data_IF_401476256921
#
_entry.id   IF_401476256921
#
_cell.length_a   1.000
_cell.length_b   1.000
_cell.length_c   1.000
_cell.angle_alpha   90.00
_cell.angle_beta   90.00
_cell.angle_gamma   90.00
#
_symmetry.space_group_name_H-M   'P 1'
#
loop_
_entity.id
_entity.type
_entity.pdbx_description
1 polymer ?
#
# COMPACT_ATOMS: atom_id res chain seq x y z
N UNK A 1 -4.30 27.62 8.25
CA UNK A 1 -3.94 25.67 7.96
C UNK A 1 -3.20 25.56 8.79
N UNK A 2 -3.53 24.87 9.58
CA UNK A 2 -2.18 24.22 10.19
C UNK A 2 -1.08 23.43 9.53
N UNK A 3 -0.23 22.90 9.21
CA UNK A 3 0.94 22.94 8.84
C UNK A 3 0.32 21.08 8.57
N UNK A 4 1.18 20.82 7.22
CA UNK A 4 0.38 19.28 7.10
C UNK A 4 1.20 18.24 7.69
N UNK A 5 2.02 18.88 8.14
CA UNK A 5 3.13 17.90 9.64
C UNK A 5 2.67 18.24 10.55
N UNK A 6 1.41 18.23 10.92
CA UNK A 6 1.15 18.53 12.17
C UNK A 6 0.88 17.23 12.95
N UNK A 7 1.41 16.46 14.00
CA UNK A 7 1.74 15.26 14.58
C UNK A 7 0.43 14.46 15.27
N UNK A 8 -0.95 15.52 15.10
CA UNK A 8 -2.11 15.32 15.32
C UNK A 8 -2.82 14.80 14.50
N UNK A 9 -2.25 15.22 12.94
CA UNK A 9 -3.44 14.46 11.71
C UNK A 9 -2.54 14.14 10.68
N UNK A 10 -1.27 12.93 11.20
CA UNK A 10 0.02 12.46 10.27
C UNK A 10 -0.09 11.22 10.64
N UNK A 11 -0.51 10.65 9.69
CA UNK A 11 -0.03 8.90 9.85
C UNK A 11 0.86 8.55 9.44
N UNK A 12 2.01 7.72 10.53
CA UNK A 12 3.56 7.22 10.23
C UNK A 12 3.16 5.72 10.19
N UNK A 13 3.76 4.88 9.42
CA UNK A 13 4.18 3.50 9.09
C UNK A 13 5.73 3.22 8.96
N UNK A 14 6.54 2.51 9.58
CA UNK A 14 7.69 2.32 9.32
C UNK A 14 8.02 0.19 9.61
N UNK A 15 8.33 -0.27 8.81
CA UNK A 15 8.64 -1.50 8.80
C UNK A 15 9.99 -1.86 8.04
N UNK A 16 10.38 -3.16 7.87
CA UNK A 16 11.34 -3.94 7.34
C UNK A 16 10.76 -5.26 6.45
N UNK A 17 11.01 -4.75 5.44
CA UNK A 17 10.28 -5.77 4.14
C UNK A 17 11.41 -6.58 3.93
N UNK A 18 11.19 -7.79 3.41
CA UNK A 18 12.22 -8.65 2.89
C UNK A 18 12.56 -8.63 1.46
N UNK A 19 12.77 -7.76 0.93
CA UNK A 19 13.00 -7.33 -0.48
C UNK A 19 13.83 -5.84 -0.97
N UNK A 20 14.42 -5.89 -2.25
CA UNK A 20 14.89 -4.78 -2.54
C UNK A 20 13.88 -3.64 -2.49
N UNK A 21 15.42 -2.51 -2.35
CA UNK A 21 14.30 -0.82 -2.36
C UNK A 21 13.70 -0.68 -3.76
N UNK A 22 14.72 -1.87 -4.89
CA UNK A 22 13.80 -1.38 -6.38
C UNK A 22 12.26 -2.20 -6.59
N UNK A 23 12.52 -3.85 -5.76
CA UNK A 23 11.41 -4.24 -5.88
C UNK A 23 10.81 -3.48 -5.23
N UNK A 24 10.27 -3.14 -3.58
CA UNK A 24 9.46 -2.63 -2.78
C UNK A 24 8.93 -1.52 -3.87
N UNK A 25 9.87 -0.54 -4.54
CA UNK A 25 9.60 0.79 -5.48
C UNK A 25 8.83 0.49 -7.08
N UNK A 26 8.75 -0.78 -7.02
CA UNK A 26 7.70 -1.28 -8.00
C UNK A 26 6.86 -1.77 -7.98
N UNK A 27 6.53 -2.19 -5.98
CA UNK A 27 5.03 -2.25 -6.02
C UNK A 27 4.17 -1.21 -5.62
N UNK A 28 5.01 0.17 -6.16
CA UNK A 28 4.21 1.73 -5.28
C UNK A 28 3.70 2.11 -6.64
N UNK A 29 4.49 1.51 -7.62
CA UNK A 29 4.64 2.49 -8.99
C UNK A 29 4.29 1.58 -10.28
N UNK A 30 4.20 0.48 -10.33
CA UNK A 30 3.75 -0.45 -11.49
C UNK A 30 2.22 -0.75 -11.18
N UNK A 31 1.62 -0.37 -12.65
CA UNK A 31 0.02 -0.58 -12.42
C UNK A 31 -0.25 -1.85 -12.39
N UNK A 32 0.30 -3.16 -12.81
CA UNK A 32 -0.15 -4.64 -12.54
C UNK A 32 -0.01 -4.62 -11.00
N UNK A 33 1.08 -4.50 -10.17
CA UNK A 33 1.85 -4.55 -8.79
C UNK A 33 0.84 -3.81 -8.35
N UNK A 34 0.10 -2.57 -8.16
CA UNK A 34 -0.43 -1.44 -7.29
C UNK A 34 -1.78 -2.20 -7.31
N UNK A 35 -2.39 -2.41 -8.16
CA UNK A 35 -3.86 -3.09 -8.60
C UNK A 35 -4.01 -4.36 -7.70
N UNK A 36 -3.22 -4.67 -7.40
CA UNK A 36 -3.03 -6.05 -6.91
C UNK A 36 -3.24 -6.21 -5.28
N UNK A 37 -3.28 -4.95 -4.40
CA UNK A 37 -2.79 -4.58 -3.00
C UNK A 37 -3.59 -3.82 -2.83
N UNK A 38 -3.48 -2.56 -3.17
CA UNK A 38 -4.07 -1.22 -3.13
C UNK A 38 -5.64 -0.98 -2.27
N UNK A 39 -6.48 -1.66 -3.32
CA UNK A 39 -7.68 -1.79 -3.01
C UNK A 39 -8.08 -3.40 -2.27
N UNK A 40 -7.19 -4.49 -2.00
CA UNK A 40 -8.21 -5.74 -1.76
C UNK A 40 -7.85 -6.08 -0.49
N UNK A 41 -7.45 -5.36 0.74
CA UNK A 41 -7.90 -4.93 1.61
C UNK A 41 -9.13 -4.61 2.05
N UNK A 42 -9.62 -4.06 1.44
CA UNK A 42 -10.92 -3.77 1.20
C UNK A 42 -12.23 -4.85 0.90
N UNK A 43 -11.97 -5.91 0.48
CA UNK A 43 -12.68 -6.31 -0.64
C UNK A 43 -12.68 -5.84 -1.86
N UNK A 44 -11.88 -4.57 -2.40
CA UNK A 44 -12.24 -4.20 -3.43
C UNK A 44 -11.36 -4.79 -4.92
N UNK A 45 -11.63 -5.27 -5.95
CA UNK A 45 -11.38 -5.03 -7.26
C UNK A 45 -11.61 -4.14 -7.92
N UNK A 46 -9.57 -3.60 -8.40
CA UNK A 46 -9.37 -2.89 -9.25
C UNK A 46 -9.48 -2.83 -10.96
N UNK A 47 -10.71 -2.11 -10.74
CA UNK A 47 -11.26 -2.37 -12.75
C UNK A 47 -9.96 -1.62 -13.59
N UNK A 48 -9.90 -0.41 -13.18
CA UNK A 48 -8.72 0.24 -13.84
C UNK A 48 -7.39 0.71 -12.63
N UNK A 49 -6.49 0.63 -12.91
CA UNK A 49 -4.81 0.88 -12.34
C UNK A 49 -4.23 1.57 -13.75
N UNK A 50 -4.04 3.20 -13.34
CA UNK A 50 -3.40 3.95 -14.04
C UNK A 50 -2.18 4.66 -13.31
N UNK A 51 -1.18 4.26 -14.19
CA UNK A 51 0.42 4.96 -13.28
C UNK A 51 1.43 5.84 -13.98
N UNK A 52 1.74 6.56 -13.96
CA UNK A 52 2.71 7.48 -14.82
C UNK A 52 3.75 8.06 -14.17
N UNK A 53 4.76 7.08 -13.40
CA UNK A 53 5.47 7.14 -12.24
C UNK A 53 6.83 8.33 -12.19
N UNK A 54 6.72 9.17 -12.93
CA UNK A 54 7.37 10.42 -13.09
C UNK A 54 6.91 11.79 -12.57
N UNK A 55 7.56 12.85 -12.04
CA UNK A 55 7.23 13.94 -11.16
C UNK A 55 6.37 15.06 -12.17
N UNK A 56 5.03 15.02 -12.21
CA UNK A 56 3.79 15.67 -12.39
C UNK A 56 2.97 14.42 -13.20
N UNK A 57 3.69 13.30 -13.46
CA UNK A 57 3.03 11.80 -13.53
C UNK A 57 1.48 12.19 -12.68
N UNK A 58 0.88 11.70 -13.66
CA UNK A 58 -1.15 11.21 -13.31
C UNK A 58 -0.82 10.02 -12.43
N UNK A 59 -1.68 9.14 -11.47
CA UNK A 59 -2.21 7.90 -11.00
C UNK A 59 -3.69 8.24 -10.73
N UNK A 60 -4.50 6.54 -11.26
CA UNK A 60 -5.84 6.68 -10.79
C UNK A 60 -6.01 5.30 -10.51
N UNK A 61 -6.87 4.55 -9.81
CA UNK A 61 -7.39 3.63 -9.83
C UNK A 61 -8.64 3.74 -9.49
N UNK A 62 -9.67 2.93 -10.30
CA UNK A 62 -11.09 2.76 -10.11
C UNK A 62 -11.12 1.19 -9.36
N UNK A 63 -12.58 0.83 -8.58
CA UNK A 63 -12.62 -0.23 -8.35
C UNK A 63 -14.15 -1.05 -7.84
N UNK A 64 -14.67 -1.68 -8.28
CA UNK A 64 -15.45 -2.40 -7.66
C UNK A 64 -15.86 -2.43 -6.44
N UNK A 65 -16.85 -2.49 -6.10
CA UNK A 65 -17.23 -2.43 -4.31
C UNK A 65 -17.05 -0.91 -3.82
N UNK A 66 -16.62 -0.08 -4.05
CA UNK A 66 -16.13 1.31 -3.39
C UNK A 66 -17.26 2.11 -3.48
N UNK A 67 -18.20 1.79 -4.07
CA UNK A 67 -19.46 2.44 -3.78
C UNK A 67 -19.79 3.41 -2.48
N UNK A 68 -19.74 4.29 -2.08
CA UNK A 68 -20.20 5.55 -3.34
C UNK A 68 -19.30 5.83 -3.54
N UNK A 69 -17.93 5.69 -3.02
CA UNK A 69 -16.57 6.58 -4.16
C UNK A 69 -16.44 5.73 -4.86
N UNK A 70 -16.16 6.20 -6.23
CA UNK A 70 -16.17 6.19 -7.46
C UNK A 70 -14.71 5.81 -7.97
N UNK A 71 -13.76 6.54 -7.62
CA UNK A 71 -12.21 6.86 -7.85
C UNK A 71 -11.46 7.58 -6.71
N UNK A 72 -9.97 6.58 -6.80
CA UNK A 72 -8.65 7.41 -5.96
C UNK A 72 -7.86 7.94 -7.11
N UNK A 73 -7.45 8.82 -6.90
CA UNK A 73 -6.48 9.63 -7.68
C UNK A 73 -5.43 10.87 -7.53
N UNK A 74 -4.33 10.90 -8.33
CA UNK A 74 -3.31 11.90 -7.76
C UNK A 74 -2.40 12.30 -8.89
N UNK A 75 -1.82 12.99 -8.75
CA UNK A 75 0.03 13.11 -8.79
C UNK A 75 0.97 13.20 -8.31
N UNK A 76 1.80 13.02 -8.95
CA UNK A 76 3.41 12.17 -8.79
C UNK A 76 4.28 13.71 -7.81
N UNK A 77 4.55 14.20 -6.79
CA UNK A 77 5.75 15.04 -6.86
C UNK A 77 7.08 14.81 -6.57
N UNK A 78 7.27 13.55 -6.40
CA UNK A 78 8.88 13.14 -6.07
C UNK A 78 8.83 11.20 -6.88
N UNK A 79 9.85 11.31 -7.46
CA UNK A 79 9.70 10.03 -7.67
C UNK A 79 11.54 9.92 -8.31
N UNK A 80 12.15 8.83 -6.85
CA UNK A 80 13.48 8.60 -7.09
C UNK A 80 13.54 7.20 -6.98
N UNK A 81 13.49 6.18 -7.91
CA UNK A 81 13.49 4.70 -8.16
C UNK A 81 14.14 4.55 -6.85
N UNK A 82 13.94 3.04 -6.40
CA UNK A 82 14.37 2.41 -5.16
C UNK A 82 14.74 3.45 -3.78
N UNK A 83 14.21 4.81 -3.69
CA UNK A 83 14.75 5.72 -2.37
C UNK A 83 13.62 6.63 -2.10
N UNK A 84 13.10 7.14 -2.80
CA UNK A 84 11.85 7.94 -2.40
C UNK A 84 10.68 8.06 -3.58
N UNK A 85 9.59 8.18 -2.97
CA UNK A 85 8.12 8.42 -3.35
C UNK A 85 7.53 9.77 -2.66
N UNK A 86 6.63 10.46 -3.21
CA UNK A 86 5.65 11.49 -3.07
C UNK A 86 4.72 11.99 -4.07
N UNK A 87 3.73 11.30 -3.54
CA UNK A 87 2.25 11.45 -4.66
C UNK A 87 0.89 12.18 -3.71
N UNK A 88 0.09 13.11 -4.08
CA UNK A 88 -0.98 13.38 -3.76
C UNK A 88 -1.90 11.87 -3.65
N UNK A 89 -2.97 11.99 -3.02
CA UNK A 89 -3.74 10.94 -2.90
C UNK A 89 -5.26 11.62 -2.61
N UNK A 90 -6.25 11.55 -3.88
CA UNK A 90 -7.52 12.21 -3.66
C UNK A 90 -8.48 11.57 -4.17
N UNK A 91 -9.71 11.80 -3.24
CA UNK A 91 -10.86 11.20 -3.31
C UNK A 91 -12.26 12.02 -3.48
N UNK A 92 -12.62 12.68 -4.27
CA UNK A 92 -13.69 13.58 -4.93
C UNK A 92 -14.43 13.40 -4.23
N UNK A 93 -15.08 12.28 -4.28
CA UNK A 93 -17.16 11.91 -3.42
C UNK A 93 -16.69 12.54 -1.92
N UNK A 94 -15.99 12.44 -1.11
CA UNK A 94 -15.17 12.68 0.10
C UNK A 94 -14.76 14.21 0.54
N UNK A 95 -14.12 14.43 -0.70
CA UNK A 95 -13.45 15.98 -0.97
C UNK A 95 -12.03 15.46 -0.15
N UNK A 96 -11.57 14.11 -0.21
CA UNK A 96 -10.25 14.20 0.54
C UNK A 96 -8.67 14.28 -0.07
N UNK A 97 -8.14 15.37 0.40
CA UNK A 97 -6.76 15.63 -0.48
C UNK A 97 -5.73 15.45 0.86
N UNK A 98 -5.03 14.14 0.60
CA UNK A 98 -3.35 14.35 1.21
C UNK A 98 -2.34 13.99 0.29
N UNK A 99 -0.61 14.22 1.12
CA UNK A 99 0.38 13.64 0.83
C UNK A 99 0.23 12.52 1.48
N UNK A 100 0.80 11.38 0.65
CA UNK A 100 1.45 10.35 0.65
C UNK A 100 3.26 10.54 0.32
N UNK A 101 4.25 9.95 0.80
CA UNK A 101 5.12 9.56 1.42
C UNK A 101 6.38 9.06 1.55
N UNK A 102 6.87 7.72 0.83
CA UNK A 102 7.47 6.81 0.91
C UNK A 102 8.68 7.03 0.91
N UNK A 103 9.75 6.76 1.74
CA UNK A 103 11.30 6.70 1.59
C UNK A 103 11.54 4.96 1.77
N UNK A 104 12.62 4.58 1.25
CA UNK A 104 13.20 3.03 0.88
C UNK A 104 14.71 3.23 1.67
N UNK A 105 15.27 2.54 2.22
CA UNK A 105 16.19 2.57 2.83
C UNK A 105 16.82 1.19 2.97
N UNK A 106 18.02 0.63 1.98
CA UNK A 106 18.41 -0.78 2.44
C UNK A 106 18.73 -0.93 3.53
N UNK A 107 18.71 -2.44 4.22
CA UNK A 107 19.10 -2.69 5.74
C UNK A 107 19.86 -4.17 4.74
N UNK A 108 20.16 -4.63 6.32
CA UNK A 108 20.72 -6.05 6.14
C UNK A 108 19.80 -7.41 6.22
N UNK A 109 18.55 -6.84 6.58
CA UNK A 109 17.20 -7.88 6.62
C UNK A 109 16.99 -7.03 5.59
N UNK A 110 17.04 -6.28 4.23
CA UNK A 110 16.28 -6.29 3.21
C UNK A 110 15.96 -4.50 3.01
N UNK A 111 14.54 -4.16 3.13
CA UNK A 111 14.43 -2.55 2.95
C UNK A 111 13.67 -2.15 3.98
N UNK A 112 14.08 -0.71 4.40
CA UNK A 112 13.17 -0.36 5.65
C UNK A 112 12.40 0.64 4.41
N UNK A 113 11.30 0.42 4.76
CA UNK A 113 9.89 1.40 4.36
C UNK A 113 9.75 2.14 5.37
N UNK A 114 9.93 3.32 5.28
CA UNK A 114 8.60 4.79 5.98
C UNK A 114 7.84 5.03 4.99
N UNK A 115 6.59 5.07 5.30
CA UNK A 115 5.08 5.93 4.66
C UNK A 115 5.12 7.08 5.82
N UNK A 116 4.51 8.12 4.95
CA UNK A 116 3.90 8.86 6.00
C UNK A 116 2.96 9.66 4.76
N UNK A 117 1.54 9.98 5.70
CA UNK A 117 0.59 10.27 5.11
C UNK A 117 0.04 11.75 5.33
N UNK A 118 0.14 12.79 5.05
CA UNK A 118 -0.31 13.80 5.74
C UNK A 118 -1.97 14.97 5.20
N UNK A 119 -2.08 15.69 5.38
CA UNK A 119 -3.05 16.68 5.14
C UNK A 119 -4.52 15.94 5.13
N UNK A 120 -5.06 15.31 6.59
CA UNK A 120 -5.85 14.62 6.65
C UNK A 120 -7.18 15.74 7.20
N UNK A 121 -8.61 15.57 6.98
CA UNK A 121 -9.31 16.99 7.67
C UNK A 121 -9.60 17.09 8.80
N UNK A 122 -9.86 15.87 9.46
CA UNK A 122 -9.97 15.21 10.75
C UNK A 122 -9.66 14.01 11.15
N UNK A 123 -9.43 14.19 12.74
CA UNK A 123 -8.90 12.55 13.09
C UNK A 123 -9.58 11.10 12.87
N UNK A 124 -11.02 11.41 12.53
CA UNK A 124 -12.11 10.15 12.11
C UNK A 124 -11.17 9.37 10.90
N UNK A 125 -11.06 10.54 9.96
CA UNK A 125 -10.70 10.33 8.56
C UNK A 125 -8.99 9.31 8.78
N UNK A 126 -8.20 10.21 9.35
CA UNK A 126 -6.91 9.60 10.06
C UNK A 126 -7.30 8.25 10.43
N UNK A 127 -8.01 8.22 11.68
CA UNK A 127 -8.04 6.78 12.16
C UNK A 127 -8.28 5.88 10.84
N UNK A 128 -9.50 5.41 10.43
CA UNK A 128 -10.22 5.05 9.05
C UNK A 128 -8.80 4.66 7.93
N UNK A 129 -8.10 5.49 7.89
CA UNK A 129 -7.04 5.82 7.04
C UNK A 129 -6.00 4.58 7.99
N UNK A 130 -5.58 4.79 8.79
CA UNK A 130 -4.65 3.94 9.67
C UNK A 130 -5.18 2.16 9.81
N UNK A 131 -6.17 2.20 9.72
CA UNK A 131 -6.58 0.69 9.86
C UNK A 131 -6.56 0.43 8.31
N UNK A 132 -6.83 1.10 6.92
CA UNK A 132 -6.79 0.73 5.89
C UNK A 132 -5.61 0.42 5.39
N UNK A 133 -4.67 1.38 5.85
CA UNK A 133 -3.21 1.07 5.70
C UNK A 133 -2.76 -0.04 5.79
N UNK A 134 -3.21 -0.19 7.50
CA UNK A 134 -2.54 -2.04 8.30
C UNK A 134 -3.03 -2.98 7.64
N UNK A 135 -4.06 -2.68 7.13
CA UNK A 135 -4.33 -4.37 6.32
C UNK A 135 -3.89 -4.07 4.70
N UNK A 136 -3.89 -3.11 4.33
CA UNK A 136 -2.93 -3.38 2.73
C UNK A 136 -1.61 -3.38 2.68
N UNK A 137 -0.92 -3.04 3.78
CA UNK A 137 0.58 -3.28 4.28
C UNK A 137 0.59 -4.38 4.78
N UNK A 138 -0.06 -4.90 5.42
CA UNK A 138 -0.02 -6.54 5.65
C UNK A 138 0.00 -7.21 4.38
N UNK A 139 -1.20 -7.22 3.38
CA UNK A 139 -1.03 -7.75 1.99
C UNK A 139 0.01 -7.72 1.22
N UNK A 140 0.05 -6.40 1.29
CA UNK A 140 1.38 -6.36 0.26
C UNK A 140 2.89 -6.74 0.96
N UNK A 141 3.07 -7.15 2.31
CA UNK A 141 4.18 -8.29 2.82
C UNK A 141 4.19 -9.36 2.72
N UNK A 142 2.40 -10.18 2.54
CA UNK A 142 2.38 -11.45 2.35
C UNK A 142 2.69 -11.72 0.89
N UNK A 143 2.10 -10.34 -0.07
CA UNK A 143 2.49 -10.94 -1.52
C UNK A 143 3.86 -10.88 -2.13
N UNK A 144 4.79 -9.44 -1.13
CA UNK A 144 5.99 -9.93 -1.39
C UNK A 144 7.12 -11.16 -0.91
N UNK A 145 6.49 -11.69 0.21
CA UNK A 145 7.06 -13.09 0.64
C UNK A 145 6.54 -14.16 0.23
N UNK A 146 5.59 -14.18 -0.79
CA UNK A 146 4.63 -15.54 -1.56
C UNK A 146 5.44 -15.59 -3.09
N UNK A 147 6.01 -14.30 -3.61
CA UNK A 147 6.39 -13.60 -5.15
C UNK A 147 7.42 -13.73 -5.66
N UNK A 148 8.32 -14.04 -3.98
CA UNK A 148 10.08 -14.43 -4.21
C UNK A 148 10.88 -13.81 -3.18
N UNK A 149 10.36 -13.07 -1.46
CA UNK A 149 10.97 -12.27 -0.95
C UNK A 149 11.60 -12.64 0.10
N UNK A 150 10.38 -14.45 0.15
CA UNK A 150 10.94 -15.22 1.56
C UNK A 150 11.85 -16.48 1.56
N UNK A 151 12.68 -16.43 2.61
CA UNK A 151 13.49 -17.42 2.36
C UNK A 151 14.21 -18.82 1.51
N UNK A 152 15.45 -18.06 0.78
CA UNK A 152 15.82 -18.89 0.04
C UNK A 152 16.86 -18.17 -0.78
N UNK A 153 18.62 -18.65 -0.98
CA UNK A 153 20.03 -17.39 -1.20
C UNK A 153 19.78 -16.76 -2.46
N UNK A 154 18.65 -15.96 -3.12
CA UNK A 154 18.72 -15.25 -4.76
C UNK A 154 17.71 -14.35 -4.54
N UNK A 155 17.99 -13.68 -4.26
CA UNK A 155 17.18 -11.98 -4.39
C UNK A 155 17.20 -11.84 -5.82
N UNK A 156 15.70 -12.52 -6.01
CA UNK A 156 15.52 -11.98 -7.63
C UNK A 156 14.97 -10.77 -7.42
N UNK A 157 14.75 -9.59 -7.83
CA UNK A 157 13.97 -8.20 -8.04
C UNK A 157 13.12 -8.82 -9.27
N UNK A 158 12.47 -8.20 -9.37
CA UNK A 158 11.03 -8.45 -9.93
C UNK A 158 11.35 -8.43 -11.46
N UNK A 159 12.67 -8.15 -11.65
CA UNK A 159 13.06 -7.62 -13.06
C UNK A 159 13.82 -9.01 -13.87
N UNK A 160 13.78 -10.34 -13.01
CA UNK A 160 13.95 -11.25 -13.60
C UNK A 160 12.75 -12.15 -13.65
N UNK A 161 11.72 -11.90 -13.40
CA UNK A 161 10.60 -12.64 -13.60
C UNK A 161 9.46 -12.15 -14.26
N UNK A 162 8.69 -13.12 -15.50
CA UNK A 162 7.78 -12.10 -16.19
C UNK A 162 6.92 -11.83 -15.70
N UNK A 163 6.56 -10.28 -15.27
CA UNK A 163 5.31 -9.96 -14.84
C UNK A 163 4.11 -9.87 -14.26
N UNK A 164 3.56 -10.94 -15.52
CA UNK A 164 2.41 -11.56 -15.59
C UNK A 164 2.25 -12.85 -14.85
N UNK A 165 3.35 -13.50 -14.56
CA UNK A 165 3.27 -14.71 -13.66
C UNK A 165 3.50 -13.96 -12.07
N UNK A 166 4.28 -13.37 -11.75
CA UNK A 166 4.22 -12.36 -10.47
C UNK A 166 2.85 -12.14 -10.35
N UNK A 167 1.81 -10.95 -11.08
CA UNK A 167 0.79 -10.89 -10.77
C UNK A 167 -0.50 -11.34 -10.76
N UNK A 168 -0.31 -12.61 -11.43
CA UNK A 168 -0.95 -14.13 -10.61
C UNK A 168 -0.56 -14.35 -9.71
N UNK A 169 0.42 -15.24 -9.12
CA UNK A 169 0.70 -15.07 -7.57
C UNK A 169 0.28 -14.07 -6.86
N UNK A 170 -0.01 -12.56 -7.37
CA UNK A 170 -0.58 -11.41 -6.23
C UNK A 170 -1.94 -12.09 -6.13
N UNK A 171 -2.68 -12.24 -7.16
CA UNK A 171 -4.19 -12.44 -7.58
C UNK A 171 -4.68 -13.82 -6.48
N UNK A 172 -3.68 -14.77 -6.53
CA UNK A 172 -3.78 -15.99 -5.75
C UNK A 172 -3.66 -15.79 -4.33
N UNK A 173 -2.73 -14.98 -4.06
CA UNK A 173 -2.48 -14.69 -2.33
C UNK A 173 -3.68 -13.94 -1.83
N UNK A 174 -4.03 -13.00 -2.53
CA UNK A 174 -5.27 -11.74 -2.65
C UNK A 174 -6.61 -12.98 -2.59
N UNK A 175 -7.12 -14.06 -3.49
CA UNK A 175 -8.32 -14.53 -3.09
C UNK A 175 -7.75 -15.57 -1.76
N UNK A 176 -6.83 -16.03 -1.33
CA UNK A 176 -6.46 -16.40 -0.07
C UNK A 176 -6.92 -15.36 0.82
N UNK A 177 -6.36 -14.24 1.25
CA UNK A 177 -6.72 -12.90 2.35
C UNK A 177 -8.51 -12.88 1.70
N UNK A 178 -9.11 -12.27 1.05
CA UNK A 178 -10.30 -12.76 0.52
C UNK A 178 -11.32 -14.03 1.49
N UNK A 179 -11.10 -15.42 0.79
CA UNK A 179 -11.48 -16.76 1.56
C UNK A 179 -11.32 -16.56 2.89
N UNK A 180 -9.87 -16.08 3.55
CA UNK A 180 -10.10 -16.00 5.00
C UNK A 180 -10.48 -15.31 5.82
N UNK A 181 -10.80 -14.12 5.13
CA UNK A 181 -11.79 -12.60 5.63
C UNK A 181 -13.26 -13.23 5.22
N UNK A 182 -13.56 -14.11 4.58
CA UNK A 182 -14.71 -14.48 4.29
C UNK A 182 -15.05 -15.30 5.30
N UNK A 183 -14.40 -16.29 5.94
CA UNK A 183 -14.52 -17.35 6.22
C UNK A 183 -14.42 -16.44 8.23
N UNK A 184 -14.28 -15.76 8.20
CA UNK A 184 -13.78 -15.08 9.58
C UNK A 184 -15.28 -14.29 10.05
N UNK A 185 -15.95 -13.88 8.65
CA UNK A 185 -17.09 -12.96 8.75
C UNK A 185 -18.32 -13.75 9.76
N UNK A 186 -18.12 -14.97 10.09
CA UNK A 186 -19.13 -15.72 11.28
C UNK A 186 -19.21 -16.03 12.18
N UNK A 187 -19.10 -14.51 13.14
CA UNK A 187 -19.33 -13.71 14.97
C UNK A 187 -17.40 -14.14 15.13
N UNK A 188 -17.43 -13.60 15.97
CA UNK A 188 -17.65 -11.92 17.02
C UNK A 188 -16.53 -10.92 16.01
N UNK A 189 -17.11 -9.47 16.64
CA UNK A 189 -16.03 -8.30 16.47
C UNK A 189 -15.12 -7.78 17.53
N UNK A 190 -14.15 -7.63 16.73
CA UNK A 190 -13.01 -7.05 17.91
C UNK A 190 -12.40 -7.88 18.62
N UNK A 191 -10.87 -7.40 17.85
CA UNK A 191 -9.86 -7.47 18.60
C UNK A 191 -8.82 -8.83 19.47
N UNK A 192 -8.12 -9.79 18.56
CA UNK A 192 -7.01 -9.72 19.27
C UNK A 192 -5.95 -10.14 18.73
N UNK A 193 -5.02 -9.28 18.58
CA UNK A 193 -3.93 -9.07 17.68
C UNK A 193 -2.14 -9.35 17.45
N UNK A 194 -1.59 -10.12 17.06
CA UNK A 194 -0.54 -10.72 18.08
C UNK A 194 0.41 -9.37 18.19
N UNK A 195 0.97 -9.31 19.90
CA UNK A 195 1.66 -7.83 20.13
C UNK A 195 2.78 -7.00 19.51
N UNK A 196 3.00 -7.35 18.10
CA UNK A 196 3.95 -7.35 17.44
C UNK A 196 3.70 -6.48 16.45
N UNK A 197 2.67 -5.70 16.49
CA UNK A 197 2.21 -4.71 15.49
C UNK A 197 1.90 -3.11 16.04
N UNK A 198 1.99 -3.39 17.55
CA UNK A 198 1.77 -2.02 18.16
C UNK A 198 2.72 -1.03 17.65
N UNK A 199 2.14 0.00 16.93
CA UNK A 199 2.69 1.18 16.59
C UNK A 199 3.62 1.57 17.90
N UNK A 200 4.64 1.61 17.60
CA UNK A 200 5.78 2.67 18.26
C UNK A 200 5.52 3.72 18.54
N UNK A 201 5.24 4.45 19.55
CA UNK A 201 5.14 6.07 19.46
C UNK A 201 6.72 6.78 19.01
#
# INVERSE_FOLDING_TARGET
>A
MQPADNPDNALRISRTVPATPEAVFAYWTRAELVSAWFGAAHGLTATTCRMTPQVGGRWAITATGMEPLSRIHGAYHEVVPGKRLAFSYQIDEVMLMSIISITLKRTSGGTELQLLQTGFPDRVTLEQHALSWAQGMWLMDEIMVVTGGGIGPKWMCPEDRPLTELADDIRLVRRRFEDDMAAVSGRRPFFDWPDDYALRQ
#
